data_IF_968213395379
#
_entry.id   IF_968213395379
#
_cell.length_a   1.000
_cell.length_b   1.000
_cell.length_c   1.000
_cell.angle_alpha   90.00
_cell.angle_beta   90.00
_cell.angle_gamma   90.00
#
_symmetry.space_group_name_H-M   'P 1'
#
loop_
_entity.id
_entity.type
_entity.pdbx_description
1 polymer ?
#
# COMPACT_ATOMS: atom_id res chain seq x y z
N UNK A 1 -16.95 -5.80 -4.72
CA UNK A 1 -16.09 -4.99 -3.72
C UNK A 1 -17.04 -3.87 -2.99
N UNK A 2 -17.32 -4.46 -2.00
CA UNK A 2 -18.43 -3.02 -0.67
C UNK A 2 -17.92 -1.71 -0.36
N UNK A 3 -16.65 -1.71 -0.50
CA UNK A 3 -15.82 -0.74 -0.04
C UNK A 3 -14.88 -0.14 -0.99
N UNK A 4 -14.89 -0.48 -2.48
CA UNK A 4 -14.89 0.36 -3.25
C UNK A 4 -15.99 1.04 -4.54
N UNK A 5 -17.04 0.93 -4.24
CA UNK A 5 -18.02 2.08 -4.89
C UNK A 5 -17.64 3.87 -4.51
N UNK A 6 -17.68 4.09 -5.85
CA UNK A 6 -17.90 5.38 -6.03
C UNK A 6 -18.11 6.34 -4.70
N UNK A 7 -19.29 6.38 -4.54
CA UNK A 7 -20.36 6.61 -3.17
C UNK A 7 -19.28 6.80 -1.93
N UNK A 8 -18.89 5.43 -1.48
CA UNK A 8 -17.73 5.63 -0.48
C UNK A 8 -16.65 6.01 -0.70
N UNK A 9 -16.02 6.22 -1.65
CA UNK A 9 -15.04 6.70 -1.77
C UNK A 9 -15.05 8.13 -2.15
N UNK A 10 -16.25 8.41 -2.06
CA UNK A 10 -16.01 9.94 -2.56
C UNK A 10 -16.22 10.58 -0.66
N UNK A 11 -16.66 9.98 -0.21
CA UNK A 11 -17.09 10.07 1.63
C UNK A 11 -15.77 10.06 1.76
N UNK A 12 -15.10 9.08 1.86
CA UNK A 12 -13.81 9.14 2.82
C UNK A 12 -13.04 9.69 2.26
N UNK A 13 -12.36 9.88 0.54
CA UNK A 13 -11.18 10.31 0.30
C UNK A 13 -11.02 12.07 1.08
N UNK A 14 -11.89 12.37 0.84
CA UNK A 14 -11.66 14.12 1.40
C UNK A 14 -10.81 14.00 2.67
N UNK A 15 -10.76 13.05 3.44
CA UNK A 15 -10.74 13.12 4.88
C UNK A 15 -9.15 12.54 4.90
N UNK A 16 -8.74 11.45 4.08
CA UNK A 16 -7.19 11.02 3.51
C UNK A 16 -6.15 12.09 3.04
N UNK A 17 -5.14 12.12 4.06
CA UNK A 17 -4.11 12.73 3.44
C UNK A 17 -3.26 11.42 2.62
N UNK A 18 -3.17 10.33 3.02
CA UNK A 18 -2.78 9.31 2.20
C UNK A 18 -3.80 8.03 2.62
N UNK A 19 -4.31 7.69 1.57
CA UNK A 19 -4.84 6.13 0.86
C UNK A 19 -4.03 5.03 0.16
N UNK A 20 -4.25 3.83 0.94
CA UNK A 20 -3.40 2.59 0.39
C UNK A 20 -4.67 1.80 -0.28
N UNK A 21 -4.32 1.55 -1.48
CA UNK A 21 -5.11 0.47 -2.18
C UNK A 21 -4.36 -0.69 -2.96
N UNK A 22 -5.09 -1.32 -2.70
CA UNK A 22 -4.64 -3.28 -3.62
C UNK A 22 -5.15 -3.23 -4.88
N UNK A 23 -4.61 -3.35 -6.27
CA UNK A 23 -4.44 -3.23 -7.22
C UNK A 23 -4.10 -4.18 -8.03
N UNK A 24 -3.36 -5.11 -7.33
CA UNK A 24 -2.86 -6.76 -8.32
C UNK A 24 -3.94 -7.19 -9.23
N UNK A 25 -5.25 -7.06 -9.59
CA UNK A 25 -6.70 -7.28 -9.72
C UNK A 25 -6.87 -6.62 -10.91
N UNK A 26 -5.99 -5.08 -10.49
CA UNK A 26 -6.27 -4.31 -11.76
C UNK A 26 -5.32 -4.23 -12.84
N UNK A 27 -5.99 -4.08 -14.12
CA UNK A 27 -5.08 -4.55 -15.31
C UNK A 27 -3.85 -2.87 -15.61
N UNK A 28 -2.58 -3.27 -15.95
CA UNK A 28 -1.86 -1.83 -15.77
C UNK A 28 -2.46 -0.77 -16.51
N UNK A 29 -2.84 -1.19 -17.94
CA UNK A 29 -3.42 0.11 -18.64
C UNK A 29 -4.76 0.85 -17.80
N UNK A 30 -5.30 0.33 -16.83
CA UNK A 30 -6.53 0.96 -16.03
C UNK A 30 -6.05 1.45 -14.58
N UNK A 31 -4.70 1.36 -14.33
CA UNK A 31 -4.20 1.71 -13.12
C UNK A 31 -4.12 3.10 -12.42
N UNK A 32 -3.87 3.71 -14.10
CA UNK A 32 -4.03 5.26 -13.88
C UNK A 32 -5.62 6.24 -13.61
N UNK A 33 -6.22 5.61 -14.25
CA UNK A 33 -7.73 5.87 -14.64
C UNK A 33 -8.37 5.72 -13.15
N UNK A 34 -7.93 4.53 -12.54
CA UNK A 34 -7.85 4.35 -11.19
C UNK A 34 -7.50 5.01 -10.26
N UNK A 35 -6.80 5.30 -9.73
CA UNK A 35 -5.54 6.44 -9.18
C UNK A 35 -6.44 8.02 -9.72
N UNK A 36 -6.25 8.37 -11.02
CA UNK A 36 -7.24 10.08 -11.13
C UNK A 36 -8.62 9.90 -10.61
N UNK A 37 -9.11 8.69 -10.74
CA UNK A 37 -10.60 8.79 -9.89
C UNK A 37 -10.15 8.80 -8.30
N UNK A 38 -9.68 7.92 -7.66
CA UNK A 38 -9.02 7.80 -6.51
C UNK A 38 -8.77 9.81 -6.07
N UNK A 39 -7.98 9.96 -6.53
CA UNK A 39 -7.64 11.36 -6.47
C UNK A 39 -8.78 12.66 -6.77
N UNK A 40 -9.48 12.67 -7.92
CA UNK A 40 -10.59 13.19 -8.04
C UNK A 40 -11.84 13.28 -6.96
N UNK A 41 -11.83 11.87 -5.92
CA UNK A 41 -13.08 11.84 -4.51
C UNK A 41 -11.94 12.94 -3.47
N UNK A 42 -10.68 13.17 -3.71
CA UNK A 42 -10.47 14.11 -2.64
C UNK A 42 -8.98 13.49 -2.15
N UNK A 43 -8.32 12.47 -2.12
CA UNK A 43 -7.53 11.72 -1.26
C UNK A 43 -6.22 12.15 -2.10
N UNK A 44 -5.35 12.98 -1.16
CA UNK A 44 -4.35 14.04 -1.78
C UNK A 44 -2.91 12.80 -2.30
N UNK A 45 -2.68 11.41 -1.33
CA UNK A 45 -1.46 10.88 -2.12
C UNK A 45 -2.31 9.45 -1.87
N UNK A 46 -2.00 9.07 -3.13
CA UNK A 46 -1.98 7.77 -3.20
C UNK A 46 -1.30 6.63 -3.57
N UNK A 47 -1.22 5.65 -2.28
CA UNK A 47 0.23 4.68 -2.21
C UNK A 47 -1.11 2.89 -3.46
N UNK A 48 -0.80 2.45 -4.32
CA UNK A 48 -1.04 1.60 -4.59
C UNK A 48 -0.45 0.34 -4.39
N UNK A 49 -0.39 -1.15 -4.13
CA UNK A 49 0.20 -2.17 -3.91
C UNK A 49 -0.58 -2.96 -5.35
N UNK A 50 0.50 -3.96 -6.03
CA UNK A 50 -0.12 -4.59 -7.51
C UNK A 50 0.61 -5.82 -7.32
N UNK A 51 0.53 -6.85 -6.14
CA UNK A 51 1.27 -7.89 -6.13
C UNK A 51 2.82 -7.40 -6.63
N UNK A 52 2.88 -9.02 -7.42
CA UNK A 52 4.16 -9.42 -7.95
C UNK A 52 5.11 -7.75 -8.98
N UNK A 53 3.70 -7.14 -9.22
CA UNK A 53 4.16 -5.92 -10.31
C UNK A 53 4.89 -4.78 -9.35
N UNK A 54 4.63 -5.11 -8.12
CA UNK A 54 5.32 -4.01 -6.74
C UNK A 54 3.87 -3.14 -6.62
N UNK A 55 4.67 -1.71 -6.34
CA UNK A 55 3.80 -0.57 -5.63
C UNK A 55 4.51 0.86 -6.36
N UNK A 56 3.41 1.59 -6.83
CA UNK A 56 3.56 2.96 -6.71
C UNK A 56 2.92 3.87 -6.02
N UNK A 57 3.53 5.09 -5.51
CA UNK A 57 3.30 5.87 -5.10
C UNK A 57 2.97 7.36 -5.44
N UNK A 58 1.96 7.77 -5.62
CA UNK A 58 0.97 8.72 -6.14
C UNK A 58 1.06 9.88 -5.46
N UNK A 59 2.09 11.22 -5.48
CA UNK A 59 1.81 12.30 -4.51
C UNK A 59 0.87 13.28 -5.03
N UNK A 60 0.67 14.14 -4.18
CA UNK A 60 -0.69 15.35 -4.24
C UNK A 60 0.40 16.17 -5.19
N UNK A 61 1.74 16.34 -5.13
CA UNK A 61 2.35 17.38 -6.29
C UNK A 61 2.61 16.94 -7.53
N UNK A 62 2.11 15.62 -7.80
CA UNK A 62 2.02 14.70 -9.09
C UNK A 62 2.80 13.97 -9.86
N UNK A 63 4.23 14.00 -8.57
CA UNK A 63 5.66 12.95 -8.63
C UNK A 63 4.85 12.13 -8.80
N UNK A 64 5.67 10.97 -8.54
CA UNK A 64 5.06 9.12 -9.09
C UNK A 64 6.07 8.17 -8.64
N UNK A 65 6.66 7.66 -7.42
CA UNK A 65 7.98 6.56 -7.03
C UNK A 65 7.05 5.27 -7.25
N UNK A 66 8.10 4.70 -7.82
CA UNK A 66 7.60 3.26 -8.21
C UNK A 66 8.85 2.46 -6.88
N UNK A 67 8.25 1.25 -6.46
CA UNK A 67 8.94 0.22 -5.78
C UNK A 67 8.79 -1.21 -6.02
N UNK A 68 9.72 -1.56 -6.13
CA UNK A 68 9.59 -3.32 -6.51
C UNK A 68 9.21 -3.99 -5.88
N UNK A 69 8.49 -5.07 -5.87
CA UNK A 69 7.95 -6.38 -5.12
C UNK A 69 9.51 -7.21 -4.06
N UNK A 70 9.28 -7.38 -3.27
CA UNK A 70 10.12 -8.45 -2.48
C UNK A 70 9.95 -9.85 -3.23
N UNK A 71 10.10 -10.52 -4.69
CA UNK A 71 9.35 -11.82 -4.79
C UNK A 71 9.94 -12.76 -3.36
N UNK A 72 9.06 -13.95 -3.54
CA UNK A 72 8.98 -15.10 -2.78
C UNK A 72 7.53 -15.79 -3.53
N UNK A 73 8.05 -17.59 -3.12
CA UNK A 73 6.71 -17.94 -2.85
C UNK A 73 5.85 -18.17 -1.93
N UNK A 74 5.02 -17.25 -2.11
CA UNK A 74 3.97 -17.19 -0.97
C UNK A 74 3.66 -18.31 0.02
N UNK A 75 3.66 -18.49 1.21
CA UNK A 75 2.89 -19.39 2.01
C UNK A 75 1.40 -18.61 1.74
N UNK A 76 0.88 -17.68 2.62
CA UNK A 76 -0.02 -16.94 2.61
C UNK A 76 0.47 -15.37 2.49
N UNK A 77 -1.03 -15.02 1.76
CA UNK A 77 -0.46 -13.35 1.27
C UNK A 77 -1.91 -12.38 2.17
N UNK A 78 -2.34 -12.89 3.29
CA UNK A 78 -3.71 -12.58 3.95
C UNK A 78 -2.46 -11.31 4.97
N UNK A 79 -3.15 -10.20 5.10
CA UNK A 79 -2.59 -9.27 5.34
C UNK A 79 -1.14 -8.40 4.91
N UNK A 80 -0.87 -8.88 3.81
CA UNK A 80 0.31 -8.45 2.88
C UNK A 80 0.13 -7.23 2.66
N UNK A 81 -0.86 -6.61 2.66
CA UNK A 81 -1.03 -5.13 2.26
C UNK A 81 -0.73 -4.11 3.21
N UNK A 82 -1.61 -4.68 4.24
CA UNK A 82 -1.90 -4.20 5.71
C UNK A 82 -0.54 -3.90 6.44
N UNK A 83 0.25 -5.59 5.88
CA UNK A 83 1.91 -5.37 6.90
C UNK A 83 2.84 -4.83 5.88
N UNK A 84 2.83 -4.04 4.76
CA UNK A 84 3.59 -3.25 4.17
C UNK A 84 3.06 -1.86 4.34
N UNK A 85 1.81 -1.73 4.30
CA UNK A 85 1.48 -0.41 4.56
C UNK A 85 1.97 0.16 6.26
N UNK A 86 1.81 -0.76 7.33
CA UNK A 86 2.22 -0.30 8.54
C UNK A 86 3.89 -0.17 8.46
N UNK A 87 4.53 -1.14 7.63
CA UNK A 87 5.74 -0.64 7.44
C UNK A 87 6.44 0.96 6.59
N UNK A 88 5.72 0.96 5.92
CA UNK A 88 6.08 2.09 4.96
C UNK A 88 5.54 3.16 5.75
N UNK A 89 4.64 3.41 6.80
CA UNK A 89 4.47 4.25 7.62
C UNK A 89 5.06 4.84 8.73
N UNK A 90 5.49 3.39 9.31
CA UNK A 90 6.58 3.24 10.33
C UNK A 90 7.63 4.19 9.72
N UNK A 91 8.21 3.32 8.71
CA UNK A 91 9.70 4.73 8.40
C UNK A 91 9.07 5.65 7.97
N UNK A 92 8.29 6.15 7.03
CA UNK A 92 7.77 7.57 6.75
C UNK A 92 7.74 8.28 8.17
N UNK A 93 7.12 8.28 9.03
CA UNK A 93 7.20 8.77 10.15
C UNK A 93 8.58 8.77 10.94
N UNK A 94 8.99 8.33 11.02
CA UNK A 94 10.44 7.66 11.97
C UNK A 94 11.11 9.25 11.43
N UNK A 95 11.93 9.47 12.89
CA UNK A 95 12.73 11.17 12.53
C UNK A 95 11.98 12.20 11.83
N UNK A 96 10.73 12.13 11.88
CA UNK A 96 9.66 13.07 11.47
C UNK A 96 9.32 14.08 12.80
N UNK A 97 10.17 15.54 12.57
CA UNK A 97 9.93 15.89 14.03
C UNK A 97 8.53 16.57 13.85
N UNK A 98 7.26 16.11 13.30
CA UNK A 98 5.67 16.66 13.59
C UNK A 98 5.17 15.90 12.81
N UNK A 99 5.80 14.63 12.66
CA UNK A 99 4.94 13.68 12.57
C UNK A 99 4.22 13.88 11.01
N UNK A 100 4.09 14.67 10.15
CA UNK A 100 4.41 14.33 8.52
C UNK A 100 5.13 13.69 7.56
N UNK A 101 4.39 13.02 7.24
CA UNK A 101 4.57 11.44 5.94
C UNK A 101 5.69 12.78 5.34
N UNK A 102 5.04 13.56 4.24
CA UNK A 102 6.18 14.53 3.44
C UNK A 102 6.40 15.58 4.04
N UNK A 103 7.87 15.58 4.70
CA UNK A 103 8.46 16.90 5.16
C UNK A 103 10.01 16.42 4.95
N UNK A 104 10.56 17.36 4.01
CA UNK A 104 11.95 17.66 3.96
C UNK A 104 11.54 17.86 2.14
N UNK A 105 13.21 18.69 1.82
CA UNK A 105 13.60 18.83 0.08
C UNK A 105 13.47 17.83 -0.67
N UNK A 106 12.61 18.36 -1.76
CA UNK A 106 12.60 16.85 -2.96
C UNK A 106 13.91 15.61 -3.28
N UNK A 107 15.09 15.95 -2.56
CA UNK A 107 16.07 14.97 -3.07
C UNK A 107 16.01 14.16 -1.70
N UNK A 108 15.75 14.54 -0.68
CA UNK A 108 15.50 13.80 0.77
C UNK A 108 14.64 13.05 0.63
N UNK A 109 13.06 13.81 0.32
CA UNK A 109 12.35 12.98 0.44
C UNK A 109 12.25 11.93 -0.95
N UNK A 110 12.78 11.99 -1.72
CA UNK A 110 12.89 10.77 -2.97
C UNK A 110 13.69 9.50 -2.56
N UNK A 111 14.68 10.54 -1.51
CA UNK A 111 15.64 9.03 -0.87
C UNK A 111 14.57 7.92 0.13
N UNK A 112 14.12 8.76 1.12
CA UNK A 112 13.04 8.29 1.87
C UNK A 112 12.16 7.68 1.64
N UNK A 113 11.56 8.36 0.31
CA UNK A 113 10.32 7.24 -0.03
C UNK A 113 10.92 5.73 -0.52
N UNK A 114 11.88 6.08 -1.13
CA UNK A 114 12.18 4.72 -1.72
C UNK A 114 13.33 4.13 -0.83
N UNK A 115 13.54 4.09 0.14
CA UNK A 115 13.94 3.49 1.55
C UNK A 115 12.68 3.06 2.09
N UNK A 116 11.07 3.80 2.16
CA UNK A 116 10.38 3.26 3.20
C UNK A 116 9.53 2.19 2.10
N UNK A 117 9.61 2.07 0.92
CA UNK A 117 9.14 1.06 -0.09
C UNK A 117 9.28 -0.12 0.16
N UNK A 118 11.23 0.40 -0.01
CA UNK A 118 11.50 -0.91 -0.11
C UNK A 118 11.93 -2.10 1.41
N UNK A 119 12.07 -1.57 2.05
CA UNK A 119 11.80 -1.94 3.55
C UNK A 119 10.48 -1.96 3.77
N UNK A 120 9.41 -1.64 3.51
CA UNK A 120 7.84 -2.19 3.37
C UNK A 120 7.80 -3.27 2.78
N UNK A 121 8.41 -3.49 1.53
CA UNK A 121 8.34 -4.64 0.32
C UNK A 121 8.99 -5.85 1.48
N UNK A 122 10.12 -5.81 1.41
CA UNK A 122 10.76 -7.13 2.60
C UNK A 122 9.65 -7.40 3.84
N UNK A 123 9.37 -6.11 4.26
CA UNK A 123 8.80 -6.84 5.86
C UNK A 123 7.48 -7.52 5.10
N UNK A 124 6.73 -7.01 3.95
CA UNK A 124 5.48 -7.75 3.71
C UNK A 124 6.08 -9.40 3.03
N UNK A 125 6.81 -9.06 2.64
CA UNK A 125 7.28 -10.48 1.82
C UNK A 125 7.68 -11.42 3.40
N UNK A 126 8.40 -11.12 4.28
CA UNK A 126 8.57 -11.82 5.46
C UNK A 126 6.96 -12.35 6.37
N UNK A 127 5.93 -11.38 6.29
CA UNK A 127 5.10 -12.07 6.82
C UNK A 127 4.02 -12.98 5.51
N UNK A 128 4.45 -12.91 4.08
CA UNK A 128 3.88 -13.46 3.30
C UNK A 128 4.68 -14.79 3.19
N UNK A 129 5.46 -15.34 4.36
CA UNK A 129 6.31 -16.67 4.48
C UNK A 129 5.96 -17.41 5.47
N UNK A 130 4.43 -16.80 6.09
CA UNK A 130 4.07 -17.30 7.24
C UNK A 130 2.62 -17.70 7.14
N UNK A 131 2.09 -18.50 7.48
CA UNK A 131 0.60 -18.84 7.75
C UNK A 131 -0.39 -17.81 8.62
N UNK A 132 -1.50 -17.14 7.78
CA UNK A 132 -2.44 -16.57 8.36
C UNK A 132 -1.46 -15.09 8.50
N UNK A 133 -2.07 -14.49 8.46
CA UNK A 133 -1.67 -12.61 9.05
C UNK A 133 -1.27 -12.92 9.98
N UNK A 134 0.34 -12.23 10.09
CA UNK A 134 1.09 -11.91 10.73
C UNK A 134 1.91 -13.30 11.28
N UNK A 135 1.47 -14.18 10.82
CA UNK A 135 1.82 -15.62 11.70
C UNK A 135 1.18 -16.21 12.42
N UNK A 136 -0.05 -15.76 12.75
CA UNK A 136 -1.19 -15.84 13.56
C UNK A 136 -2.81 -16.38 12.90
N UNK A 137 -2.16 -17.25 12.03
CA UNK A 137 -3.10 -18.73 11.52
C UNK A 137 -3.64 -19.33 12.23
N UNK A 138 -5.20 -19.45 12.16
CA UNK A 138 -5.14 -20.74 13.54
C UNK A 138 -6.35 -21.15 12.19
N UNK A 139 -6.17 -22.89 12.87
CA UNK A 139 -6.84 -23.93 11.61
C UNK A 139 -8.11 -23.57 11.85
N UNK A 140 -9.14 -23.55 11.05
CA UNK A 140 -10.52 -23.35 11.23
C UNK A 140 -11.18 -24.88 10.95
N UNK A 141 -11.55 -25.73 12.21
CA UNK A 141 -11.95 -26.75 12.23
C UNK A 141 -12.91 -27.06 11.75
N UNK A 142 -13.68 -28.07 10.38
CA UNK A 142 -15.07 -27.85 10.08
C UNK A 142 -15.24 -27.49 9.00
N UNK A 143 -14.42 -26.92 8.17
CA UNK A 143 -14.40 -26.71 6.71
C UNK A 143 -14.09 -27.49 5.90
N UNK A 144 -15.22 -28.11 4.96
CA UNK A 144 -15.66 -29.20 4.29
C UNK A 144 -14.58 -28.29 2.99
N UNK A 145 -13.54 -28.85 2.52
CA UNK A 145 -12.99 -28.39 0.97
C UNK A 145 -14.36 -28.43 -0.02
N UNK A 146 -14.71 -27.18 -0.54
CA UNK A 146 -15.80 -27.04 -1.41
C UNK A 146 -14.81 -27.27 -2.90
#
# INVERSE_FOLDING_TARGET
>A
DEYRTEEYLKEICPILDLGLFSCEHIAEENILDFVTFVKSCGCKNVLITMGPRGQRFYLESGEVYEGKAKYITPIDTMGAGDSYFAAFLSDMLKNSPQHKILDGSDEQMYVKIQNAMKKASEFAAKMCAKEGAFGYGVPITGRTEI
#
